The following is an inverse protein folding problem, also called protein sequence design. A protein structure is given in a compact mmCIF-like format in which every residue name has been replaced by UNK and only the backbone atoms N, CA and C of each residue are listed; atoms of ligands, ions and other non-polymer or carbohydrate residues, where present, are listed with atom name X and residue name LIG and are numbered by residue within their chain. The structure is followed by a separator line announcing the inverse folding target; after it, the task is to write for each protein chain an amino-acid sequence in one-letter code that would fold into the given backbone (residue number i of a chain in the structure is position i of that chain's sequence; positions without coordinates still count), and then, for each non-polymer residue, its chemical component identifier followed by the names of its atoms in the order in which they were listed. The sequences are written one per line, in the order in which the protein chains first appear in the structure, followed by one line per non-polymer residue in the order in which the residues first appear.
data_IF_107848476796
#
_entry.id   IF_107848476796
#
_cell.length_a   1.000
_cell.length_b   1.000
_cell.length_c   1.000
_cell.angle_alpha   90.00
_cell.angle_beta   90.00
_cell.angle_gamma   90.00
#
_symmetry.space_group_name_H-M   'P 1'
#
loop_
_entity.id
_entity.type
_entity.pdbx_description
1 polymer ?
#
# COMPACT_ATOMS: atom_id res chain seq x y z
N UNK A 1 -17.22 -4.31 -5.74
CA UNK A 1 -15.92 -4.45 -6.52
C UNK A 1 -14.66 -3.41 -5.83
N UNK A 2 -13.87 -4.25 -5.54
CA UNK A 2 -13.00 -3.59 -4.61
C UNK A 2 -11.98 -2.62 -5.95
N UNK A 3 -12.05 -1.36 -5.47
CA UNK A 3 -11.15 -0.73 -6.24
C UNK A 3 -9.46 -1.14 -6.51
N UNK A 4 -8.91 -1.16 -7.58
CA UNK A 4 -7.62 -1.28 -7.69
C UNK A 4 -6.15 0.13 -8.31
N UNK A 5 -5.73 0.15 -7.90
CA UNK A 5 -4.43 1.31 -8.42
C UNK A 5 -3.61 0.55 -8.82
N UNK A 6 -3.08 1.10 -9.86
CA UNK A 6 -1.36 1.05 -10.61
C UNK A 6 -1.06 2.26 -10.83
N UNK A 7 0.17 2.22 -10.58
CA UNK A 7 1.02 3.25 -10.44
C UNK A 7 3.01 2.39 -11.03
N UNK A 8 3.47 3.52 -11.70
CA UNK A 8 4.94 2.89 -12.32
C UNK A 8 6.00 3.71 -11.19
N UNK A 9 6.71 3.29 -10.56
CA UNK A 9 7.90 3.28 -10.44
C UNK A 9 9.03 2.97 -10.70
N UNK A 10 10.25 4.35 -10.45
CA UNK A 10 11.07 3.88 -10.78
C UNK A 10 12.20 3.08 -10.17
N UNK A 11 13.26 2.55 -9.72
CA UNK A 11 14.20 2.13 -9.10
C UNK A 11 15.59 2.31 -9.18
N UNK A 12 15.42 3.77 -8.43
CA UNK A 12 16.61 4.68 -8.27
C UNK A 12 17.80 3.81 -7.63
N UNK A 13 18.85 4.55 -8.03
CA UNK A 13 20.43 4.39 -7.66
C UNK A 13 20.24 4.02 -5.77
N UNK A 14 20.02 4.68 -5.11
CA UNK A 14 19.48 4.52 -3.54
C UNK A 14 18.94 3.30 -3.30
N UNK A 15 18.46 2.54 -4.20
CA UNK A 15 17.26 1.97 -4.05
C UNK A 15 18.19 0.36 -3.87
N UNK A 16 19.17 0.21 -4.50
CA UNK A 16 19.73 -0.84 -4.34
C UNK A 16 21.36 -1.33 -4.09
N UNK A 17 21.90 -2.23 -3.81
CA UNK A 17 23.01 -2.76 -3.07
C UNK A 17 24.21 -3.30 -4.01
N UNK A 18 25.50 -3.37 -3.63
CA UNK A 18 26.33 -3.52 -4.20
C UNK A 18 26.12 -5.12 -5.03
N UNK A 19 24.77 -5.64 -4.96
CA UNK A 19 24.97 -7.27 -6.04
C UNK A 19 24.38 -6.25 -7.14
N UNK A 20 23.86 -4.90 -7.42
CA UNK A 20 22.97 -4.39 -8.62
C UNK A 20 21.78 -4.72 -9.02
N UNK A 21 21.55 -5.25 -7.83
CA UNK A 21 19.67 -5.31 -7.70
C UNK A 21 19.15 -4.51 -6.81
N UNK A 22 17.51 -4.48 -6.56
CA UNK A 22 17.40 -3.13 -5.74
C UNK A 22 17.39 -4.55 -3.94
N UNK A 23 17.70 -3.46 -3.41
CA UNK A 23 18.18 -4.12 -1.77
C UNK A 23 16.49 -4.43 -1.10
N UNK A 24 15.97 -5.37 -0.37
CA UNK A 24 15.29 -6.04 -0.52
C UNK A 24 14.00 -5.38 0.61
N UNK A 25 14.23 -4.74 1.46
CA UNK A 25 13.70 -4.08 2.44
C UNK A 25 12.98 -2.64 1.46
N UNK A 26 13.56 -2.30 0.44
CA UNK A 26 13.02 -1.18 -0.40
C UNK A 26 11.76 -1.54 -0.89
N UNK A 27 11.46 -2.61 -1.30
CA UNK A 27 10.07 -3.37 -1.87
C UNK A 27 9.07 -3.08 -0.96
N UNK A 28 9.71 -3.32 0.29
CA UNK A 28 8.37 -2.87 1.80
C UNK A 28 8.47 -1.62 1.67
N UNK A 29 8.79 -0.36 1.38
CA UNK A 29 8.57 0.64 1.03
C UNK A 29 7.68 1.12 -0.20
N UNK A 30 8.29 0.55 -1.25
CA UNK A 30 7.49 0.59 -2.49
C UNK A 30 5.75 0.24 -2.50
N UNK A 31 5.64 -0.77 -1.46
CA UNK A 31 4.42 -1.48 -0.97
C UNK A 31 3.50 -0.46 -0.07
N UNK A 32 4.08 -0.13 0.92
CA UNK A 32 3.94 0.85 1.72
C UNK A 32 3.10 2.35 0.86
N UNK A 33 3.58 2.86 0.04
CA UNK A 33 3.37 4.27 -0.29
C UNK A 33 2.21 3.25 -1.32
N UNK A 34 2.05 2.51 -2.18
CA UNK A 34 1.25 2.08 -3.21
C UNK A 34 -0.20 2.05 -2.30
N UNK A 35 0.02 1.07 -1.10
CA UNK A 35 -1.12 1.26 -0.33
C UNK A 35 -1.54 2.90 -0.09
N UNK A 36 -1.19 3.85 0.29
CA UNK A 36 -1.09 4.99 1.09
C UNK A 36 -1.90 5.44 -0.59
N UNK A 37 -1.24 4.90 -1.81
CA UNK A 37 -1.99 5.38 -3.27
C UNK A 37 -2.95 5.70 -3.23
N UNK A 38 -3.52 3.82 -3.41
CA UNK A 38 -4.82 3.30 -3.51
C UNK A 38 -6.06 4.14 -2.60
N UNK A 39 -5.09 4.81 -1.65
CA UNK A 39 -6.06 5.23 -0.63
C UNK A 39 -6.52 6.44 -1.38
N UNK A 40 -5.65 7.15 -1.26
CA UNK A 40 -5.36 8.64 -1.92
C UNK A 40 -6.00 8.85 -3.37
N UNK A 41 -6.06 7.74 -3.93
CA UNK A 41 -6.59 8.03 -5.28
C UNK A 41 -8.43 7.70 -5.38
N UNK A 42 -8.43 6.63 -4.34
CA UNK A 42 -10.36 6.37 -4.03
C UNK A 42 -10.74 7.46 -2.95
N UNK A 43 -10.21 8.29 -2.17
CA UNK A 43 -10.39 8.97 -1.38
C UNK A 43 -10.55 10.80 -1.87
N UNK A 44 -9.85 10.60 -3.20
CA UNK A 44 -9.67 11.52 -3.91
C UNK A 44 -9.37 13.13 -2.60
N UNK A 45 -8.08 12.72 -2.03
CA UNK A 45 -6.93 13.03 -0.59
C UNK A 45 -6.31 12.83 -0.28
N UNK A 46 -5.07 13.61 -0.11
CA UNK A 46 -3.74 13.18 0.78
C UNK A 46 -3.71 12.12 1.80
N UNK A 47 -3.05 11.24 2.47
CA UNK A 47 -3.28 11.13 3.52
C UNK A 47 -2.62 11.71 4.60
N UNK A 48 -1.82 13.03 4.20
CA UNK A 48 -1.92 13.83 4.87
C UNK A 48 -3.60 14.74 5.76
N UNK A 49 -4.04 15.02 4.62
CA UNK A 49 -5.32 15.51 4.19
C UNK A 49 -6.28 14.23 5.04
N UNK A 50 -6.46 13.18 4.80
CA UNK A 50 -7.09 12.09 5.90
C UNK A 50 -6.81 11.97 7.33
N UNK A 51 -5.44 12.64 7.89
CA UNK A 51 -5.41 12.82 9.49
C UNK A 51 -6.00 14.19 10.02
N UNK A 52 -6.16 15.14 9.10
CA UNK A 52 -6.89 16.28 9.73
C UNK A 52 -8.82 16.21 9.10
N UNK A 53 -8.92 14.96 8.39
CA UNK A 53 -10.25 15.57 7.79
C UNK A 53 -11.30 13.79 8.53
N UNK A 54 -10.63 13.44 8.59
CA UNK A 54 -11.20 11.90 8.93
C UNK A 54 -10.83 11.49 9.93
N UNK A 55 -11.62 10.72 10.78
CA UNK A 55 -11.13 9.90 12.21
C UNK A 55 -10.44 9.14 11.59
N UNK A 56 -9.23 9.09 12.10
CA UNK A 56 -8.29 8.72 11.49
C UNK A 56 -6.56 8.86 11.85
N UNK A 57 -6.10 7.74 12.42
CA UNK A 57 -4.91 7.80 13.14
C UNK A 57 -3.63 7.03 12.52
N UNK A 58 -3.78 6.51 11.66
CA UNK A 58 -3.03 5.46 10.71
C UNK A 58 -3.39 4.30 10.56
N UNK A 59 -3.03 3.54 9.69
CA UNK A 59 -3.21 1.82 9.37
C UNK A 59 -2.36 1.08 9.60
N UNK A 60 -1.56 0.75 11.02
CA UNK A 60 -0.42 -0.36 11.30
C UNK A 60 -0.32 -1.42 10.53
N UNK A 61 0.52 -1.99 10.39
CA UNK A 61 0.52 -3.18 9.69
C UNK A 61 0.86 -4.22 10.80
N UNK A 62 -0.36 -5.37 10.43
CA UNK A 62 -0.56 -6.46 11.43
C UNK A 62 0.80 -7.55 11.02
N UNK A 63 0.26 -7.82 9.16
CA UNK A 63 1.06 -9.19 8.83
C UNK A 63 1.61 -8.77 7.87
N UNK A 64 2.77 -8.80 7.47
CA UNK A 64 2.94 -8.82 6.03
C UNK A 64 3.63 -9.82 5.48
N UNK A 65 3.13 -10.31 4.18
CA UNK A 65 4.16 -11.30 3.43
C UNK A 65 4.74 -11.01 2.06
N UNK A 66 5.95 -11.42 1.57
CA UNK A 66 6.04 -11.22 0.37
C UNK A 66 6.74 -12.04 -0.39
N UNK A 67 7.17 -12.18 -1.69
CA UNK A 67 7.86 -13.01 -2.45
C UNK A 67 8.45 -12.66 -3.60
N UNK A 68 9.67 -12.83 -3.29
CA UNK A 68 10.44 -11.97 -4.78
C UNK A 68 10.94 -13.39 -5.53
N UNK A 69 10.72 -13.30 -7.13
CA UNK A 69 10.54 -13.99 -8.19
C UNK A 69 11.64 -13.60 -8.85
N UNK A 70 11.78 -12.48 -9.19
CA UNK A 70 12.57 -11.47 -10.42
C UNK A 70 13.28 -10.19 -9.83
N UNK A 71 14.78 -10.21 -9.60
CA UNK A 71 15.57 -8.98 -9.60
C UNK A 71 15.06 -7.89 -10.23
N UNK A 72 14.97 -6.70 -9.26
CA UNK A 72 14.72 -5.23 -10.54
C UNK A 72 15.98 -4.56 -10.19
N UNK A 73 16.60 -3.73 -11.08
CA UNK A 73 17.42 -2.92 -11.08
C UNK A 73 17.68 -0.97 -11.56
N UNK A 74 18.37 -0.55 -10.68
CA UNK A 74 18.79 0.86 -10.81
C UNK A 74 17.83 0.93 -12.50
N UNK A 75 17.04 2.02 -12.59
CA UNK A 75 16.52 2.22 -13.93
C UNK A 75 15.59 1.06 -14.59
N UNK A 76 15.12 0.52 -13.63
CA UNK A 76 13.68 -0.06 -13.80
C UNK A 76 12.82 0.74 -13.80
N UNK A 77 11.69 0.97 -14.82
CA UNK A 77 10.39 1.34 -14.78
C UNK A 77 9.27 0.51 -14.07
N UNK A 78 9.33 0.22 -12.86
CA UNK A 78 7.85 -1.24 -12.77
C UNK A 78 6.67 -0.38 -12.09
N UNK A 79 5.62 -1.59 -12.51
CA UNK A 79 4.39 -1.29 -12.01
C UNK A 79 4.08 -1.70 -10.69
N UNK A 80 3.28 -1.07 -10.34
CA UNK A 80 2.64 -1.96 -9.07
C UNK A 80 1.27 -1.83 -9.03
N UNK A 81 0.18 -2.81 -8.88
CA UNK A 81 -0.98 -2.93 -9.18
C UNK A 81 -1.22 -3.35 -7.50
N UNK A 82 -2.29 -2.48 -7.06
CA UNK A 82 -2.86 -3.02 -5.52
C UNK A 82 -4.36 -2.74 -5.55
N UNK A 83 -4.21 -3.50 -4.56
CA UNK A 83 -5.86 -4.04 -4.74
C UNK A 83 -6.23 -4.41 -3.00
N UNK A 84 -8.10 -3.93 -2.69
CA UNK A 84 -7.80 -3.95 -1.25
C UNK A 84 -9.51 -4.35 -0.96
N UNK A 85 -9.18 -5.60 0.17
CA UNK A 85 -10.24 -6.27 0.68
C UNK A 85 -10.77 -5.44 1.67
N UNK A 86 -11.66 -5.46 2.46
CA UNK A 86 -12.04 -5.24 3.61
C UNK A 86 -12.86 -5.79 4.95
N UNK A 87 -12.57 -5.72 5.77
CA UNK A 87 -13.23 -6.23 6.82
C UNK A 87 -14.12 -5.47 7.86
N UNK A 88 -13.96 -5.62 8.71
CA UNK A 88 -14.48 -4.12 9.96
C UNK A 88 -13.91 -3.30 10.21
N UNK A 89 -12.50 -3.54 11.17
CA UNK A 89 -11.90 -2.77 11.34
C UNK A 89 -10.14 -2.75 10.67
N UNK A 90 -10.08 -3.94 9.73
CA UNK A 90 -9.19 -4.58 9.21
C UNK A 90 -9.72 -4.62 7.75
N UNK A 91 -8.33 -4.06 6.99
CA UNK A 91 -8.61 -4.88 5.71
C UNK A 91 -7.01 -4.91 5.16
N UNK A 92 -7.27 -6.09 4.10
CA UNK A 92 -6.15 -7.00 3.08
C UNK A 92 -5.72 -6.18 1.76
N UNK A 93 -4.30 -6.68 1.96
CA UNK A 93 -3.96 -5.58 0.77
C UNK A 93 -3.13 -6.21 -0.37
N UNK A 94 -3.39 -6.38 -1.49
CA UNK A 94 -2.56 -7.31 -2.38
C UNK A 94 -1.51 -6.51 -3.29
N UNK A 95 -0.18 -6.62 -3.57
CA UNK A 95 0.26 -6.13 -4.25
C UNK A 95 0.87 -7.10 -5.25
N UNK A 96 1.25 -6.81 -7.00
CA UNK A 96 1.37 -7.54 -7.61
C UNK A 96 2.85 -6.28 -8.34
N UNK A 97 4.10 -6.42 -7.91
CA UNK A 97 5.25 -5.70 -9.03
C UNK A 97 5.45 -6.59 -10.14
N UNK A 98 5.42 -5.37 -11.05
CA UNK A 98 5.76 -6.22 -12.33
C UNK A 98 7.18 -5.44 -13.64
N UNK A 99 7.90 -5.89 -14.34
CA UNK A 99 8.31 -4.99 -15.29
C UNK A 99 8.31 -5.48 -16.46
N UNK A 100 8.03 -4.87 -17.32
CA UNK A 100 7.51 -5.33 -18.85
C UNK A 100 6.46 -6.56 -18.78
N UNK A 101 5.55 -6.38 -18.28
CA UNK A 101 4.77 -7.57 -17.97
C UNK A 101 4.76 -8.31 -17.36
N UNK A 102 6.23 -8.86 -16.66
CA UNK A 102 6.03 -10.28 -15.83
C UNK A 102 6.78 -9.99 -14.75
N UNK A 103 6.09 -10.48 -13.45
CA UNK A 103 5.79 -10.17 -12.15
C UNK A 103 7.15 -10.80 -11.67
N UNK A 104 7.71 -9.72 -10.79
CA UNK A 104 8.91 -9.76 -10.18
C UNK A 104 8.86 -10.09 -8.89
N UNK A 105 7.48 -9.31 -7.91
CA UNK A 105 7.71 -9.50 -6.67
C UNK A 105 6.12 -9.29 -6.55
N UNK A 106 5.66 -9.91 -5.24
CA UNK A 106 4.06 -9.73 -4.86
C UNK A 106 3.99 -9.65 -3.71
N UNK A 107 3.01 -9.07 -2.76
CA UNK A 107 3.11 -8.50 -1.63
C UNK A 107 1.78 -9.14 -1.03
N UNK A 108 1.38 -9.71 0.13
CA UNK A 108 0.19 -9.12 1.11
C UNK A 108 0.29 -8.15 2.62
N UNK A 109 -0.62 -7.32 2.88
CA UNK A 109 -0.76 -6.70 3.97
C UNK A 109 -1.93 -6.89 4.53
N UNK A 110 -1.56 -7.09 5.74
CA UNK A 110 -2.92 -7.04 6.50
C UNK A 110 -2.82 -5.69 7.71
N UNK A 111 -3.47 -4.63 7.54
CA UNK A 111 -3.69 -3.80 8.29
C UNK A 111 -4.64 -3.21 9.25
N UNK A 112 -4.19 -2.30 10.20
CA UNK A 112 -5.97 -2.08 11.35
C UNK A 112 -5.97 -0.33 10.34
N UNK A 113 -7.69 -0.33 10.78
CA UNK A 113 -7.77 1.76 10.59
C UNK A 113 -7.88 1.50 11.84
N UNK A 114 -7.23 2.76 12.43
CA UNK A 114 -6.87 3.50 13.96
C UNK A 114 -7.90 4.92 13.97
N UNK A 115 -8.01 5.05 15.30
CA UNK A 115 -8.02 6.37 15.83
C UNK A 115 -7.62 6.39 17.27
N UNK A 116 -7.18 7.80 17.73
CA UNK A 116 -6.24 8.11 18.97
C UNK A 116 -7.10 8.18 19.93
N UNK A 117 -6.63 7.64 20.99
CA UNK A 117 -8.05 8.11 22.24
C UNK A 117 -6.74 8.29 22.86
N UNK A 118 -7.58 8.63 24.27
CA UNK A 118 -6.38 8.93 25.63
C UNK A 118 -5.69 8.02 25.99
N UNK A 119 -5.90 6.82 25.49
CA UNK A 119 -4.78 5.87 25.64
C UNK A 119 -3.79 5.50 24.70
N UNK A 120 -3.49 6.37 23.60
CA UNK A 120 -3.15 5.86 22.27
C UNK A 120 -4.05 5.36 21.41
N UNK A 121 -3.18 4.71 20.58
CA UNK A 121 -3.66 4.17 19.04
C UNK A 121 -5.35 2.94 19.50
N UNK A 122 -6.26 2.89 18.70
CA UNK A 122 -7.30 2.42 19.11
C UNK A 122 -7.77 1.48 17.44
N UNK A 123 -8.18 0.62 17.43
CA UNK A 123 -8.74 -0.18 16.01
C UNK A 123 -10.42 0.62 15.88
N UNK A 124 -10.94 1.07 15.01
CA UNK A 124 -11.97 1.43 15.04
C UNK A 124 -12.97 0.72 13.67
N UNK A 125 -13.67 0.81 13.36
CA UNK A 125 -14.30 0.26 12.13
C UNK A 125 -14.02 1.09 10.94
N UNK A 126 -13.80 0.81 9.52
CA UNK A 126 -14.25 1.29 8.91
C UNK A 126 -14.84 2.56 7.78
N UNK A 127 -14.41 3.72 8.14
CA UNK A 127 -15.89 4.89 8.26
C UNK A 127 -16.48 4.76 7.12
N UNK A 128 -17.75 4.11 7.37
CA UNK A 128 -18.63 4.43 5.08
C UNK A 128 -18.48 4.89 4.61
N UNK A 129 -17.79 6.11 4.94
CA UNK A 129 -17.59 7.02 3.79
C UNK A 129 -16.70 6.84 2.96
N UNK A 130 -15.97 5.97 3.55
CA UNK A 130 -14.53 5.89 3.16
C UNK A 130 -14.78 4.50 2.26
N UNK A 131 -15.59 3.44 2.58
CA UNK A 131 -15.73 2.51 2.13
C UNK A 131 -17.01 2.42 1.09
N UNK A 132 -17.85 3.66 0.92
CA UNK A 132 -18.48 4.25 -0.05
C UNK A 132 -17.56 4.82 -1.48
N UNK A 133 -16.48 5.03 -1.23
CA UNK A 133 -15.49 5.45 -2.27
C UNK A 133 -14.89 4.59 -3.16
N UNK A 134 -14.72 3.38 -2.22
CA UNK A 134 -14.03 2.17 -3.00
C UNK A 134 -15.24 1.74 -3.65
N UNK A 135 -16.76 1.46 -3.25
CA UNK A 135 -17.71 1.05 -3.89
C UNK A 135 -18.15 2.08 -4.90
N UNK A 136 -17.64 2.80 -5.11
CA UNK A 136 -18.21 4.23 -6.31
C UNK A 136 -17.99 3.49 -7.54
N UNK A 137 -18.74 3.58 -8.74
CA UNK A 137 -17.99 3.45 -10.08
C UNK A 137 -17.30 4.07 -10.69
#
# INVERSE_FOLDING_TARGET
MALSNTRTVRIEWGDCDPAGIIFYPRYFEIFDASTTALFECALGMTKFEMFKNLEFAGWPLVKTHARFLKPTRFGDDVTVETSVKFGRSSFEIEHRLSLKGELCAECSEKRVWTIRDANGLKSHPIPPSVLAKFNAP
#
